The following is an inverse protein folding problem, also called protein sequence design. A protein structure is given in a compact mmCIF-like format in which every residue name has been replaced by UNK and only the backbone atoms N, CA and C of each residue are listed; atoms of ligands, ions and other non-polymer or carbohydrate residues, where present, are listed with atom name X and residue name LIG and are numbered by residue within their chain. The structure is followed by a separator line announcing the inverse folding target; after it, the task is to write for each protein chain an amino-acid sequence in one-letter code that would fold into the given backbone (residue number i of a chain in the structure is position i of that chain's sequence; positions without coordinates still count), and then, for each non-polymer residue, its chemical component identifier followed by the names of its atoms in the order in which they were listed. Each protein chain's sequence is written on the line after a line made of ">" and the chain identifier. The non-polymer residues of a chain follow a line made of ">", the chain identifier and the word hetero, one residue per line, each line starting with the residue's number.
data_IF_766778162492
#
_entry.id   IF_766778162492
#
_cell.length_a   1.000
_cell.length_b   1.000
_cell.length_c   1.000
_cell.angle_alpha   90.00
_cell.angle_beta   90.00
_cell.angle_gamma   90.00
#
_symmetry.space_group_name_H-M   'P 1'
#
loop_
_entity.id
_entity.type
_entity.pdbx_description
1 polymer ?
#
# COMPACT_ATOMS: atom_id res chain seq x y z
N UNK A 1 51.53 -17.63 27.35
CA UNK A 1 50.00 -17.79 26.34
C UNK A 1 50.59 -19.15 25.95
N UNK A 2 49.78 -20.08 26.37
CA UNK A 2 50.14 -21.49 25.90
C UNK A 2 49.20 -21.60 24.56
N UNK A 3 49.50 -22.09 23.85
CA UNK A 3 49.39 -22.72 22.60
C UNK A 3 47.36 -22.89 22.49
N UNK A 4 47.24 -24.21 23.70
CA UNK A 4 45.84 -24.07 22.94
C UNK A 4 44.44 -23.11 23.84
N UNK A 5 45.35 -21.78 24.16
CA UNK A 5 44.14 -20.83 24.36
C UNK A 5 44.15 -19.72 23.15
N UNK A 6 45.02 -20.00 22.47
CA UNK A 6 45.28 -19.18 20.52
C UNK A 6 44.04 -19.94 20.08
N UNK A 7 44.15 -21.41 19.93
CA UNK A 7 43.03 -22.41 19.34
C UNK A 7 41.68 -22.14 19.73
N UNK A 8 41.25 -22.26 21.11
CA UNK A 8 40.25 -22.25 21.29
C UNK A 8 39.82 -20.54 21.02
N UNK A 9 40.40 -19.85 20.99
CA UNK A 9 39.55 -18.06 20.93
C UNK A 9 39.69 -18.02 18.94
N UNK A 10 40.14 -19.18 18.13
CA UNK A 10 39.85 -18.92 17.00
C UNK A 10 38.45 -19.80 16.69
N UNK A 11 38.44 -21.11 17.54
CA UNK A 11 37.14 -21.51 17.06
C UNK A 11 35.81 -21.01 17.69
N UNK A 12 36.39 -20.17 18.89
CA UNK A 12 34.86 -19.56 19.10
C UNK A 12 34.53 -18.14 18.28
N UNK A 13 35.20 -17.42 17.74
CA UNK A 13 35.10 -16.59 16.72
C UNK A 13 34.70 -17.06 15.23
N UNK A 14 34.64 -18.07 14.50
CA UNK A 14 34.22 -18.84 13.81
C UNK A 14 32.95 -19.48 13.81
N UNK A 15 32.66 -19.87 15.07
CA UNK A 15 31.35 -20.68 15.73
C UNK A 15 30.28 -18.97 15.55
N UNK A 16 30.88 -18.09 16.20
CA UNK A 16 30.29 -16.61 16.09
C UNK A 16 29.87 -16.08 15.03
N UNK A 17 30.63 -16.47 14.09
CA UNK A 17 30.24 -15.84 12.96
C UNK A 17 29.64 -16.49 11.73
N UNK A 18 29.57 -17.82 11.95
CA UNK A 18 28.52 -19.35 11.29
C UNK A 18 27.49 -18.42 12.09
N UNK A 19 27.04 -18.45 13.42
CA UNK A 19 25.72 -18.22 13.37
C UNK A 19 25.17 -16.56 13.53
N UNK A 20 26.49 -15.78 13.44
CA UNK A 20 25.77 -14.59 12.81
C UNK A 20 25.08 -14.61 11.47
N UNK A 21 26.02 -15.41 10.60
CA UNK A 21 25.85 -15.60 9.15
C UNK A 21 24.50 -16.63 8.89
N UNK A 22 24.44 -17.41 9.75
CA UNK A 22 22.91 -17.74 9.61
C UNK A 22 21.74 -17.74 10.10
N UNK A 23 21.84 -16.36 11.09
CA UNK A 23 21.14 -15.84 11.42
C UNK A 23 20.30 -14.83 10.46
N UNK A 24 21.52 -13.93 9.57
CA UNK A 24 21.10 -13.15 8.67
C UNK A 24 20.59 -13.68 7.62
N UNK A 25 21.21 -15.07 6.86
CA UNK A 25 20.49 -16.08 6.11
C UNK A 25 18.76 -15.82 6.48
N UNK A 26 18.90 -16.51 7.58
CA UNK A 26 17.59 -16.89 7.54
C UNK A 26 16.15 -16.10 7.72
N UNK A 27 16.89 -14.71 8.35
CA UNK A 27 15.75 -13.55 8.36
C UNK A 27 15.76 -12.82 6.88
N UNK A 28 17.03 -13.32 5.90
CA UNK A 28 16.81 -12.81 4.71
C UNK A 28 15.77 -13.92 3.92
N UNK A 29 15.51 -15.35 4.53
CA UNK A 29 14.72 -16.05 3.71
C UNK A 29 13.44 -16.11 4.45
N UNK A 30 13.01 -15.18 5.49
CA UNK A 30 11.82 -15.29 6.12
C UNK A 30 10.40 -15.51 5.49
N UNK A 31 9.68 -15.89 4.50
CA UNK A 31 8.72 -15.69 3.66
C UNK A 31 7.85 -14.32 4.02
N UNK A 32 7.75 -13.58 3.14
CA UNK A 32 7.47 -12.13 3.44
C UNK A 32 5.48 -12.49 3.93
N UNK A 33 4.93 -11.51 4.84
CA UNK A 33 3.85 -11.85 5.61
C UNK A 33 2.75 -11.66 4.29
N UNK A 34 1.61 -12.28 4.48
CA UNK A 34 0.82 -12.50 3.35
C UNK A 34 0.67 -11.06 2.67
N UNK A 35 0.28 -10.16 3.43
CA UNK A 35 -0.18 -8.93 2.93
C UNK A 35 1.06 -7.81 2.62
N UNK A 36 2.59 -8.34 2.81
CA UNK A 36 3.53 -7.53 1.75
C UNK A 36 4.05 -8.02 0.64
N UNK A 37 3.08 -9.71 0.57
CA UNK A 37 2.98 -10.49 -0.81
C UNK A 37 1.96 -9.62 -1.62
N UNK A 38 0.64 -9.38 -0.85
CA UNK A 38 -0.12 -8.12 -1.59
C UNK A 38 -0.04 -7.31 -2.07
N UNK A 39 1.08 -6.51 -1.82
CA UNK A 39 1.41 -5.59 -1.43
C UNK A 39 2.80 -5.41 -2.99
N UNK A 40 3.55 -6.23 -2.82
CA UNK A 40 4.40 -6.47 -3.67
C UNK A 40 3.72 -6.98 -5.15
N UNK A 41 2.40 -7.64 -5.20
CA UNK A 41 1.66 -8.14 -6.26
C UNK A 41 1.20 -6.74 -6.97
N UNK A 42 0.38 -6.00 -6.05
CA UNK A 42 -0.12 -4.57 -6.24
C UNK A 42 0.78 -3.88 -6.88
N UNK A 43 2.59 -3.70 -6.93
CA UNK A 43 2.36 -2.73 -7.96
C UNK A 43 3.18 -3.72 -8.96
N UNK A 44 3.30 -4.76 -9.08
CA UNK A 44 3.04 -5.30 -10.41
C UNK A 44 2.31 -5.34 -11.40
N UNK A 45 1.01 -4.78 -11.16
CA UNK A 45 -0.23 -4.21 -11.74
C UNK A 45 0.10 -3.18 -12.37
N UNK A 46 -0.60 -2.91 -13.88
CA UNK A 46 -0.76 -1.84 -14.44
C UNK A 46 -2.28 -1.39 -14.49
N UNK A 47 -2.63 -0.53 -14.05
CA UNK A 47 -4.43 -0.28 -14.38
C UNK A 47 -4.70 1.00 -15.10
N UNK A 48 -5.62 0.89 -16.39
CA UNK A 48 -6.03 2.45 -16.74
C UNK A 48 -6.54 3.32 -15.86
N UNK A 49 -5.94 4.64 -16.42
CA UNK A 49 -6.98 5.49 -15.88
C UNK A 49 -8.42 5.56 -16.13
N UNK A 50 -9.19 6.63 -15.98
CA UNK A 50 -10.72 6.91 -16.26
C UNK A 50 -10.25 7.12 -18.57
N UNK A 51 -9.21 7.56 -18.17
CA UNK A 51 -9.69 8.07 -20.14
C UNK A 51 -8.41 6.98 -21.02
N UNK A 52 -8.29 5.61 -20.27
CA UNK A 52 -7.38 4.65 -21.11
C UNK A 52 -6.08 4.24 -20.81
N UNK A 53 -5.17 5.68 -20.44
CA UNK A 53 -3.60 5.96 -20.10
C UNK A 53 -3.39 4.14 -19.09
N UNK A 54 -2.69 3.98 -19.57
CA UNK A 54 -1.90 2.99 -18.73
C UNK A 54 -1.25 3.20 -17.61
N UNK A 55 -1.29 3.10 -16.32
CA UNK A 55 -0.46 3.53 -15.22
C UNK A 55 0.07 2.16 -14.38
N UNK A 56 1.41 2.01 -14.86
CA UNK A 56 1.86 1.09 -13.80
C UNK A 56 2.15 1.53 -12.24
N UNK A 57 1.24 0.60 -11.77
CA UNK A 57 1.61 1.16 -10.34
C UNK A 57 2.82 0.86 -9.62
N UNK A 58 3.61 0.84 -9.86
CA UNK A 58 5.32 0.56 -9.46
C UNK A 58 5.82 2.21 -9.53
N UNK A 59 5.33 2.87 -10.12
CA UNK A 59 5.53 4.50 -10.81
C UNK A 59 5.11 4.96 -8.97
N UNK A 60 4.14 4.62 -8.03
CA UNK A 60 4.07 4.92 -6.87
C UNK A 60 5.17 3.99 -5.69
N UNK A 61 5.80 3.26 -5.98
CA UNK A 61 6.76 2.41 -5.08
C UNK A 61 7.65 3.37 -4.46
N UNK A 62 7.69 3.00 -2.96
CA UNK A 62 8.70 3.90 -1.89
C UNK A 62 8.04 5.17 -1.71
N UNK A 63 6.40 5.70 -1.71
CA UNK A 63 5.74 6.39 -1.43
C UNK A 63 5.43 5.90 -0.38
N UNK A 64 4.35 6.27 0.60
CA UNK A 64 2.90 6.14 1.71
C UNK A 64 1.93 6.48 0.58
N UNK A 65 1.21 5.71 0.67
CA UNK A 65 0.10 5.25 -0.32
C UNK A 65 -1.29 5.07 0.46
N UNK A 66 -2.03 6.03 0.06
CA UNK A 66 -3.41 5.55 0.65
C UNK A 66 -4.36 5.06 -0.74
N UNK A 67 -4.74 3.57 -0.50
CA UNK A 67 -5.20 3.26 -1.62
C UNK A 67 -6.45 2.69 -1.22
N UNK A 68 -7.10 4.01 -1.59
CA UNK A 68 -8.57 3.96 -1.46
C UNK A 68 -9.71 2.44 -2.70
N UNK A 69 -10.81 1.62 -2.24
CA UNK A 69 -11.71 0.38 -3.07
C UNK A 69 -12.99 1.59 -2.78
N UNK A 70 -13.35 1.69 -4.44
CA UNK A 70 -14.60 2.92 -4.48
C UNK A 70 -15.19 2.66 -5.68
N UNK A 71 -16.69 2.77 -5.53
CA UNK A 71 -17.90 3.09 -6.87
C UNK A 71 -18.73 3.90 -6.37
N UNK A 72 -18.72 4.59 -7.92
CA UNK A 72 -19.93 5.40 -8.20
C UNK A 72 -21.07 5.21 -7.44
N UNK A 73 -21.70 4.43 -7.47
CA UNK A 73 -23.02 4.18 -6.98
C UNK A 73 -23.20 3.60 -5.49
N UNK A 74 -21.53 3.52 -4.45
CA UNK A 74 -21.82 3.41 -2.93
C UNK A 74 -21.58 5.09 -2.40
N UNK A 75 -22.95 4.94 -2.17
CA UNK A 75 -23.14 6.69 -1.41
C UNK A 75 -22.09 6.80 -0.49
N UNK A 76 -21.52 5.95 0.89
CA UNK A 76 -20.27 5.96 1.60
C UNK A 76 -19.29 6.55 1.02
N UNK A 77 -18.87 5.75 -0.73
CA UNK A 77 -17.39 5.80 -1.16
C UNK A 77 -17.22 7.46 -1.51
N UNK A 78 -18.73 7.69 -2.50
CA UNK A 78 -18.78 9.26 -2.88
C UNK A 78 -18.59 10.49 -1.88
N UNK A 79 -19.19 10.13 -0.50
CA UNK A 79 -19.11 10.78 0.55
C UNK A 79 -17.83 10.94 0.86
N UNK A 80 -16.39 10.10 1.02
CA UNK A 80 -15.47 10.48 1.35
C UNK A 80 -14.47 10.99 0.25
N UNK A 81 -14.58 10.85 -1.18
CA UNK A 81 -14.06 11.78 -2.06
C UNK A 81 -13.34 13.10 -1.71
N UNK A 82 -14.17 13.83 -1.31
CA UNK A 82 -13.62 15.60 -0.49
C UNK A 82 -12.27 15.64 0.10
N UNK A 83 -12.74 14.40 1.30
CA UNK A 83 -11.92 14.19 2.59
C UNK A 83 -10.25 13.45 1.76
N UNK A 84 -10.45 12.11 1.08
CA UNK A 84 -9.51 12.03 0.33
C UNK A 84 -8.28 12.78 -0.53
N UNK A 85 -9.31 14.15 -1.19
CA UNK A 85 -9.16 14.92 -1.79
C UNK A 85 -8.40 15.66 -1.10
N UNK A 86 -8.69 16.34 0.01
CA UNK A 86 -8.04 16.99 1.34
C UNK A 86 -6.64 16.79 1.87
N UNK A 87 -7.06 15.63 1.85
CA UNK A 87 -5.59 14.57 2.12
C UNK A 87 -4.34 14.77 1.39
N UNK A 88 -4.94 14.20 -0.02
CA UNK A 88 -3.89 14.60 -1.31
C UNK A 88 -3.08 16.03 -1.06
N UNK A 89 -3.87 16.65 -1.17
CA UNK A 89 -4.00 18.32 -1.53
C UNK A 89 -2.67 19.11 -0.41
N UNK A 90 -3.03 18.45 1.25
CA UNK A 90 -2.56 18.85 2.41
C UNK A 90 -1.09 18.29 2.44
N UNK A 91 -0.78 17.04 1.91
CA UNK A 91 0.73 16.01 2.14
C UNK A 91 0.85 16.39 0.46
N UNK A 92 0.82 16.91 -0.36
CA UNK A 92 1.10 17.55 -1.87
C UNK A 92 2.72 17.31 -1.76
N UNK A 93 3.66 16.58 -2.24
CA UNK A 93 5.18 16.59 -2.15
C UNK A 93 5.94 16.16 -1.38
N UNK A 94 5.11 15.72 -0.33
CA UNK A 94 5.51 14.77 1.19
C UNK A 94 5.91 13.19 0.91
N UNK A 95 5.98 13.13 -0.17
CA UNK A 95 6.06 11.86 -0.37
C UNK A 95 5.04 10.90 0.09
N UNK A 96 3.78 11.51 -0.07
CA UNK A 96 2.35 10.30 -0.05
C UNK A 96 1.70 10.62 -1.22
N UNK A 97 1.04 9.35 -1.54
CA UNK A 97 -0.36 9.95 -2.70
C UNK A 97 -1.27 9.04 -2.21
N UNK A 98 -2.32 9.43 -2.64
CA UNK A 98 -3.91 8.82 -2.67
C UNK A 98 -4.24 8.28 -3.71
N UNK A 99 -4.54 6.76 -4.05
CA UNK A 99 -5.23 6.22 -5.03
C UNK A 99 -6.31 5.48 -5.25
N UNK A 100 -7.54 6.07 -5.97
CA UNK A 100 -8.52 5.66 -6.00
C UNK A 100 -8.81 4.34 -6.54
N UNK A 101 -8.59 3.50 -6.66
CA UNK A 101 -9.04 1.96 -7.43
C UNK A 101 -10.69 1.81 -7.71
N UNK A 102 -10.98 2.32 -8.49
CA UNK A 102 -12.37 2.12 -9.02
C UNK A 102 -12.99 0.91 -9.28
N UNK A 103 -14.21 0.36 -9.04
CA UNK A 103 -14.88 -0.71 -9.04
C UNK A 103 -15.81 -0.82 -9.58
N UNK A 104 -16.00 -0.31 -11.19
CA UNK A 104 -16.76 0.60 -11.62
C UNK A 104 -16.63 0.69 -13.23
N UNK A 105 -17.63 1.04 -14.38
CA UNK A 105 -17.31 1.75 -15.35
C UNK A 105 -16.44 2.35 -15.80
N UNK A 106 -15.36 2.42 -16.53
CA UNK A 106 -14.15 3.74 -17.23
C UNK A 106 -15.34 5.18 -17.23
N UNK A 107 -16.23 5.79 -17.83
CA UNK A 107 -16.78 6.57 -18.28
C UNK A 107 -17.64 7.09 -17.01
N UNK A 108 -17.95 5.97 -15.74
CA UNK A 108 -19.05 6.71 -14.96
C UNK A 108 -18.02 7.09 -14.01
N UNK A 109 -16.77 6.62 -14.17
CA UNK A 109 -15.20 6.78 -12.89
C UNK A 109 -15.09 8.91 -13.66
N UNK A 110 -14.98 8.81 -15.00
CA UNK A 110 -14.19 9.84 -15.51
C UNK A 110 -15.64 10.75 -15.16
N UNK A 111 -16.52 10.64 -15.47
CA UNK A 111 -17.57 11.89 -15.50
C UNK A 111 -18.01 11.97 -13.71
N UNK A 112 -17.57 11.15 -12.71
CA UNK A 112 -17.59 11.64 -11.18
C UNK A 112 -16.43 12.46 -11.68
N UNK A 113 -15.17 12.09 -11.75
CA UNK A 113 -13.88 12.75 -11.80
C UNK A 113 -13.81 13.94 -11.98
N UNK A 114 -14.13 14.42 -13.04
CA UNK A 114 -14.83 15.73 -13.82
C UNK A 114 -15.91 16.56 -13.14
N UNK A 115 -17.19 15.82 -12.48
CA UNK A 115 -17.77 16.56 -11.83
C UNK A 115 -17.65 17.09 -10.53
N UNK A 116 -16.87 16.37 -10.04
CA UNK A 116 -16.41 16.42 -8.66
C UNK A 116 -14.92 16.92 -8.72
N UNK A 117 -14.17 17.49 -9.91
CA UNK A 117 -12.83 17.61 -9.61
C UNK A 117 -11.91 16.98 -8.95
N UNK A 118 -12.11 15.76 -8.89
CA UNK A 118 -11.15 15.20 -8.06
C UNK A 118 -9.69 15.05 -8.52
N UNK A 119 -8.56 15.38 -8.21
CA UNK A 119 -7.53 15.87 -8.63
C UNK A 119 -6.33 14.80 -8.29
N UNK A 120 -6.58 13.60 -7.85
CA UNK A 120 -5.53 12.27 -7.17
C UNK A 120 -6.06 11.09 -8.30
N UNK A 121 -4.83 10.01 -8.34
CA UNK A 121 -5.42 9.24 -9.51
C UNK A 121 -6.47 8.63 -8.94
N UNK A 122 -7.07 8.69 -10.18
CA UNK A 122 -8.40 7.22 -10.15
C UNK A 122 -7.63 6.38 -11.20
N UNK A 123 -7.70 5.24 -10.94
CA UNK A 123 -7.91 3.75 -11.70
C UNK A 123 -8.89 3.09 -12.13
N UNK A 124 -8.75 2.63 -12.85
CA UNK A 124 -10.13 1.73 -13.60
C UNK A 124 -9.49 0.02 -12.77
N UNK A 125 -10.26 -0.85 -11.87
CA UNK A 125 -9.94 -2.52 -11.94
C UNK A 125 -10.93 -2.92 -12.46
N UNK A 126 -12.17 -2.08 -12.23
CA UNK A 126 -13.60 -3.15 -12.81
C UNK A 126 -14.10 -4.31 -11.65
N UNK A 127 -14.39 -5.45 -11.79
CA UNK A 127 -14.54 -6.31 -11.25
C UNK A 127 -13.23 -7.08 -10.30
N UNK A 128 -12.12 -7.02 -11.36
CA UNK A 128 -10.48 -7.47 -10.80
C UNK A 128 -10.13 -6.36 -9.37
N UNK A 129 -10.74 -5.19 -8.99
CA UNK A 129 -10.39 -4.24 -8.00
C UNK A 129 -11.26 -4.92 -6.56
N UNK A 130 -12.28 -5.96 -6.59
CA UNK A 130 -12.40 -6.95 -5.60
C UNK A 130 -11.08 -7.81 -5.15
N UNK A 131 -10.95 -8.81 -5.82
CA UNK A 131 -9.64 -9.56 -5.58
C UNK A 131 -8.65 -8.58 -5.53
N UNK A 132 -7.78 -7.04 -5.53
CA UNK A 132 -6.82 -6.58 -4.92
C UNK A 132 -7.12 -6.28 -3.63
N UNK A 133 -8.78 -5.48 -3.39
CA UNK A 133 -9.00 -4.96 -2.26
C UNK A 133 -9.16 -6.70 -1.07
N UNK A 134 -9.15 -7.46 -1.28
CA UNK A 134 -9.33 -8.60 -0.67
C UNK A 134 -7.89 -8.89 -0.46
N UNK A 135 -7.23 -8.68 -1.41
CA UNK A 135 -5.68 -9.49 -1.14
C UNK A 135 -5.42 -8.42 -0.12
N UNK A 136 -5.22 -7.01 0.19
CA UNK A 136 -4.35 -5.98 0.72
C UNK A 136 -5.49 -6.13 2.38
N UNK A 137 -6.70 -7.32 2.16
CA UNK A 137 -7.46 -7.31 3.99
C UNK A 137 -8.94 -6.99 3.81
N UNK A 138 -9.46 -6.87 2.46
CA UNK A 138 -10.76 -6.90 2.68
C UNK A 138 -11.51 -7.94 2.40
N UNK A 139 -11.60 -8.87 3.54
CA UNK A 139 -11.97 -10.18 2.96
C UNK A 139 -13.62 -10.27 2.69
N UNK A 140 -14.07 -9.13 3.38
CA UNK A 140 -15.61 -9.03 3.19
C UNK A 140 -16.16 -8.69 2.04
N UNK A 141 -15.45 -8.00 1.24
CA UNK A 141 -15.31 -7.66 -0.65
C UNK A 141 -16.39 -6.31 -0.12
N UNK A 142 -17.02 -5.34 1.06
CA UNK A 142 -17.21 -4.28 1.00
C UNK A 142 -16.37 -2.76 0.77
N UNK A 143 -17.77 -2.03 0.41
CA UNK A 143 -16.59 -0.67 0.21
C UNK A 143 -17.37 0.54 1.16
N UNK A 144 -16.86 1.62 0.98
CA UNK A 144 -15.09 1.84 0.62
C UNK A 144 -14.78 0.97 1.46
N UNK A 145 -13.60 0.20 1.19
CA UNK A 145 -12.56 -0.13 1.74
C UNK A 145 -11.05 0.98 1.74
N UNK A 146 -10.22 1.08 2.58
CA UNK A 146 -8.85 2.42 2.95
C UNK A 146 -7.67 1.11 3.18
N UNK A 147 -6.17 1.10 2.47
CA UNK A 147 -5.26 0.54 3.25
C UNK A 147 -4.29 1.18 2.74
N UNK A 148 -3.75 1.68 3.61
CA UNK A 148 -2.29 2.19 3.94
C UNK A 148 -1.38 1.42 4.08
N UNK A 149 -0.41 1.66 2.73
CA UNK A 149 0.84 1.18 3.04
C UNK A 149 2.12 2.36 2.93
N UNK A 150 3.27 1.92 3.58
CA UNK A 150 3.90 2.96 4.02
C UNK A 150 5.41 2.59 2.99
N UNK A 151 6.41 3.23 3.24
CA UNK A 151 7.53 3.54 1.85
C UNK A 151 8.20 1.80 1.79
N UNK A 152 8.33 1.28 2.92
CA UNK A 152 8.70 -0.41 2.91
C UNK A 152 7.85 -1.13 2.56
N UNK A 153 6.40 -0.57 1.67
CA UNK A 153 5.86 -1.59 1.32
C UNK A 153 4.82 -2.36 2.19
N UNK A 154 4.61 -2.48 3.79
CA UNK A 154 4.16 -2.68 4.26
C UNK A 154 2.48 -1.93 4.60
N UNK A 155 1.34 -2.81 4.84
CA UNK A 155 -0.22 -2.44 4.88
C UNK A 155 -0.03 -1.99 6.64
N UNK A 156 -0.48 -0.88 7.05
CA UNK A 156 0.40 0.05 8.44
C UNK A 156 -0.85 0.30 8.96
N UNK A 157 -2.43 0.70 7.96
CA UNK A 157 -3.47 0.35 8.60
C UNK A 157 -4.55 0.40 7.46
N UNK A 158 -5.67 0.35 7.79
CA UNK A 158 -6.91 -0.72 7.59
C UNK A 158 -8.01 -0.11 7.96
N UNK A 159 -8.98 0.37 6.82
CA UNK A 159 -10.17 0.51 7.12
C UNK A 159 -11.47 0.41 5.95
N UNK A 160 -12.60 -0.43 6.66
CA UNK A 160 -13.70 -0.89 6.08
C UNK A 160 -14.73 -0.05 6.48
N UNK A 161 -15.55 0.64 5.45
CA UNK A 161 -16.53 1.57 5.48
C UNK A 161 -15.23 3.29 5.66
N UNK A 162 -16.34 4.27 5.47
CA UNK A 162 -15.96 5.73 5.57
C UNK A 162 -15.05 6.03 6.06
N UNK A 163 -13.34 6.58 5.22
CA UNK A 163 -12.95 7.13 5.91
C UNK A 163 -12.65 8.64 6.29
N UNK A 164 -12.51 9.52 7.31
CA UNK A 164 -12.43 11.20 7.45
C UNK A 164 -11.01 11.43 7.18
N UNK A 165 -10.64 12.67 6.48
CA UNK A 165 -9.38 13.70 6.51
C UNK A 165 -8.66 13.64 7.75
N UNK A 166 -9.21 13.52 9.04
CA UNK A 166 -8.50 13.78 10.52
C UNK A 166 -7.78 12.47 10.41
N UNK A 167 -8.73 11.37 10.15
CA UNK A 167 -8.22 9.90 10.43
C UNK A 167 -7.19 9.44 9.61
N UNK A 168 -6.84 9.69 8.22
CA UNK A 168 -5.94 10.08 7.14
C UNK A 168 -4.82 10.48 7.83
N UNK A 169 -4.85 11.80 8.25
CA UNK A 169 -3.85 12.56 9.03
C UNK A 169 -3.36 11.80 10.18
N UNK A 170 -4.12 12.05 10.93
CA UNK A 170 -3.21 10.82 12.09
C UNK A 170 -2.40 9.71 11.33
N UNK A 171 -2.83 9.18 10.60
CA UNK A 171 -2.52 7.73 10.28
C UNK A 171 -0.92 7.96 9.59
N UNK A 172 -0.83 9.23 8.76
CA UNK A 172 -0.02 9.30 8.06
C UNK A 172 0.78 10.17 8.70
N UNK A 173 0.28 10.84 9.86
CA UNK A 173 1.61 11.72 10.82
C UNK A 173 2.38 10.17 11.60
N UNK A 174 2.17 9.40 11.60
CA UNK A 174 2.49 8.36 12.52
C UNK A 174 3.35 7.72 12.06
N UNK A 175 3.12 7.51 10.25
CA UNK A 175 3.90 7.09 9.50
C UNK A 175 5.08 7.72 8.63
N UNK A 176 5.02 9.18 8.96
CA UNK A 176 6.07 9.63 8.12
C UNK A 176 7.40 9.47 9.54
#
# INVERSE_FOLDING_TARGET
>A
MTPGRRIALFWGAGALAALAGAGAALWRLRPSAPAERAVAELFTQTLPDPDGQPQPLSQWQGKVLVVNFWATWCPPCVEEMPDLQKVRDAYAGCGVEVLGIGIDNPNKIRAFRDQHRIGFPLLVAGFGGQELARALGNHVAAMPYTAVIDRSGRVIYRKLGRVRAEELERWLDEAA
#
